data_IF_194588187578
#
_entry.id   IF_194588187578
#
_cell.length_a   1.000
_cell.length_b   1.000
_cell.length_c   1.000
_cell.angle_alpha   90.00
_cell.angle_beta   90.00
_cell.angle_gamma   90.00
#
_symmetry.space_group_name_H-M   'P 1'
#
loop_
_entity.id
_entity.type
_entity.pdbx_description
1 polymer ?
#
# COMPACT_ATOMS: atom_id res chain seq x y z
N UNK A 1 -11.19 -13.34 0.93
CA UNK A 1 -10.42 -13.90 0.27
C UNK A 1 -8.44 -12.79 0.33
N UNK A 2 -7.73 -14.13 0.00
CA UNK A 2 -6.28 -13.16 -0.82
C UNK A 2 -5.20 -13.70 0.34
N UNK A 3 -5.03 -15.15 0.71
CA UNK A 3 -3.63 -15.34 1.15
C UNK A 3 -2.79 -16.04 -0.12
N UNK A 4 -2.21 -15.61 -0.65
CA UNK A 4 -1.43 -16.31 -1.69
C UNK A 4 -0.32 -17.24 -1.31
N UNK A 5 -0.12 -18.23 -1.46
CA UNK A 5 1.03 -19.46 -1.00
C UNK A 5 1.37 -19.81 -1.90
N UNK A 6 2.71 -19.41 -1.88
CA UNK A 6 3.90 -20.15 -2.87
C UNK A 6 4.75 -21.39 -1.74
N UNK A 7 5.07 -22.42 -2.32
CA UNK A 7 6.39 -23.17 -1.80
C UNK A 7 7.16 -23.64 -2.69
N UNK A 8 8.35 -23.26 -2.49
CA UNK A 8 9.99 -22.85 -3.09
C UNK A 8 10.36 -24.38 -2.06
N UNK A 9 10.91 -25.30 -2.84
CA UNK A 9 12.10 -26.34 -2.67
C UNK A 9 12.74 -26.29 -1.37
N UNK A 10 14.15 -27.35 -1.29
CA UNK A 10 14.84 -27.02 -0.64
C UNK A 10 15.88 -25.71 -0.70
N UNK A 11 16.47 -25.29 0.32
CA UNK A 11 17.13 -23.92 0.58
C UNK A 11 18.47 -24.40 1.35
N UNK A 12 19.10 -24.38 0.65
CA UNK A 12 20.73 -24.85 1.59
C UNK A 12 20.87 -24.23 2.69
N UNK A 13 21.80 -24.20 3.75
CA UNK A 13 22.32 -23.26 4.53
C UNK A 13 22.92 -22.39 3.92
N UNK A 14 22.78 -21.09 4.39
CA UNK A 14 23.70 -19.80 3.64
C UNK A 14 23.29 -19.54 2.20
N UNK A 15 21.94 -20.37 1.22
CA UNK A 15 21.34 -19.84 0.12
C UNK A 15 20.62 -18.92 0.44
N UNK A 16 20.12 -18.01 -0.49
CA UNK A 16 18.96 -17.16 -0.08
C UNK A 16 18.13 -16.93 -1.71
N UNK A 17 16.90 -16.95 -0.77
CA UNK A 17 15.95 -16.81 -2.35
C UNK A 17 15.53 -15.09 -2.14
N UNK A 18 15.13 -14.80 -3.44
CA UNK A 18 14.46 -13.23 -3.86
C UNK A 18 12.99 -13.80 -4.42
N UNK A 19 11.89 -13.26 -3.62
CA UNK A 19 10.25 -13.14 -3.73
C UNK A 19 10.28 -11.89 -4.58
N UNK A 20 10.00 -11.68 -5.89
CA UNK A 20 9.39 -10.51 -6.82
C UNK A 20 7.63 -10.66 -6.96
N UNK A 21 7.19 -9.84 -6.44
CA UNK A 21 5.52 -9.62 -7.09
C UNK A 21 5.08 -8.16 -7.09
N UNK A 22 4.11 -8.20 -7.95
CA UNK A 22 3.88 -7.02 -8.75
C UNK A 22 2.37 -7.03 -8.84
N UNK A 23 1.16 -6.30 -8.31
CA UNK A 23 -0.31 -6.00 -8.16
C UNK A 23 -0.24 -4.57 -8.46
N UNK A 24 -1.74 -4.38 -8.50
CA UNK A 24 -2.35 -2.83 -8.80
C UNK A 24 -3.33 -3.30 -8.13
N UNK A 25 -3.47 -1.94 -6.98
CA UNK A 25 -4.69 -1.71 -6.37
C UNK A 25 -5.51 -0.41 -6.54
N UNK A 26 -6.28 0.07 -6.71
CA UNK A 26 -7.43 1.47 -6.60
C UNK A 26 -7.32 2.02 -5.69
N UNK A 27 -6.90 3.51 -5.56
CA UNK A 27 -6.50 4.27 -4.23
C UNK A 27 -7.86 4.47 -3.81
N UNK A 28 -8.08 3.93 -2.16
CA UNK A 28 -9.57 4.72 -1.86
C UNK A 28 -9.45 5.97 -1.38
N UNK A 29 -10.09 6.96 -2.07
CA UNK A 29 -9.63 8.36 -2.01
C UNK A 29 -11.28 8.82 -1.05
N UNK A 30 -11.21 9.25 0.30
CA UNK A 30 -12.62 10.24 1.07
C UNK A 30 -12.25 10.98 1.21
N UNK A 31 -13.18 12.16 1.25
CA UNK A 31 -12.81 13.47 1.54
C UNK A 31 -11.75 14.13 1.16
N UNK A 32 -10.80 14.36 -0.08
CA UNK A 32 -9.66 14.35 -0.33
C UNK A 32 -8.62 13.32 0.06
N UNK A 33 -8.82 12.77 1.03
CA UNK A 33 -7.76 12.23 1.71
C UNK A 33 -7.68 10.78 1.46
N UNK A 34 -6.53 10.26 1.13
CA UNK A 34 -6.04 8.65 0.67
C UNK A 34 -5.39 7.81 1.57
N UNK A 35 -5.30 6.65 1.69
CA UNK A 35 -4.04 6.04 2.91
C UNK A 35 -3.87 4.99 2.03
N UNK A 36 -2.14 4.87 2.11
CA UNK A 36 -1.50 3.98 1.60
C UNK A 36 -0.96 2.77 2.53
N UNK A 37 -1.00 1.36 2.27
CA UNK A 37 -0.25 0.40 3.46
C UNK A 37 0.08 -0.47 3.06
N UNK A 38 0.95 -0.96 3.11
CA UNK A 38 1.79 -1.93 2.63
C UNK A 38 2.32 -2.62 3.75
N UNK A 39 1.24 -3.42 4.01
CA UNK A 39 1.43 -4.48 5.47
C UNK A 39 3.12 -5.06 5.49
N UNK A 40 3.54 -5.15 6.42
CA UNK A 40 4.86 -5.64 6.16
C UNK A 40 5.09 -6.53 7.94
N UNK A 41 4.07 -6.79 8.65
CA UNK A 41 3.97 -6.97 9.41
C UNK A 41 3.31 -8.85 9.80
N UNK A 42 4.54 -10.30 9.83
CA UNK A 42 3.66 -11.30 9.63
C UNK A 42 3.15 -11.44 11.42
N UNK A 43 1.86 -11.93 11.72
CA UNK A 43 1.72 -11.62 12.74
C UNK A 43 1.80 -12.97 13.42
N UNK A 44 2.66 -13.11 15.03
CA UNK A 44 3.36 -14.69 15.19
C UNK A 44 1.66 -15.33 15.03
N UNK A 45 2.49 -17.03 14.31
CA UNK A 45 1.35 -17.64 14.64
C UNK A 45 1.03 -17.76 15.88
N UNK A 46 -0.05 -17.63 16.85
CA UNK A 46 -0.44 -17.88 18.16
C UNK A 46 -1.01 -19.11 18.66
N UNK A 47 -0.25 -20.27 18.94
CA UNK A 47 -0.67 -21.35 19.24
C UNK A 47 0.34 -22.32 19.32
N UNK A 48 0.52 -23.53 20.23
CA UNK A 48 1.35 -24.46 19.84
C UNK A 48 1.17 -25.58 18.17
N UNK A 49 2.17 -24.99 17.83
CA UNK A 49 2.07 -25.53 15.65
C UNK A 49 1.58 -26.71 16.09
N UNK A 50 1.80 -27.57 16.60
CA UNK A 50 1.56 -28.87 16.79
C UNK A 50 -0.20 -29.14 16.53
N UNK A 51 -0.98 -28.56 17.49
CA UNK A 51 -2.15 -28.44 17.73
C UNK A 51 -2.91 -27.51 16.90
N UNK A 52 -1.93 -26.77 15.78
CA UNK A 52 -2.65 -25.84 14.56
C UNK A 52 -2.67 -26.78 13.39
N UNK A 53 -2.19 -27.68 13.46
CA UNK A 53 -2.22 -28.58 12.06
C UNK A 53 -0.95 -27.74 10.83
N UNK A 54 -0.28 -26.92 11.47
CA UNK A 54 0.88 -26.11 10.94
C UNK A 54 1.90 -26.96 10.89
N UNK A 55 2.94 -27.30 9.34
CA UNK A 55 3.59 -28.24 9.91
C UNK A 55 5.06 -27.72 9.93
N UNK A 56 6.12 -27.91 10.48
CA UNK A 56 6.89 -27.84 10.95
C UNK A 56 7.73 -26.99 10.44
N UNK A 57 7.99 -27.07 8.80
CA UNK A 57 8.32 -25.79 7.55
C UNK A 57 7.54 -24.84 7.44
N UNK A 58 6.57 -24.82 8.21
CA UNK A 58 5.74 -23.64 7.94
C UNK A 58 5.44 -22.91 9.18
N UNK A 59 6.02 -23.15 10.53
CA UNK A 59 6.72 -22.54 11.55
C UNK A 59 7.77 -21.28 11.40
N UNK A 60 7.53 -19.93 12.02
CA UNK A 60 8.63 -19.09 11.76
C UNK A 60 8.87 -18.55 13.30
N UNK A 61 10.10 -18.43 13.47
CA UNK A 61 10.85 -18.73 14.80
C UNK A 61 10.68 -17.16 14.65
N UNK A 62 10.31 -15.94 15.88
CA UNK A 62 10.49 -14.37 16.60
C UNK A 62 11.40 -14.39 16.81
N UNK A 63 12.47 -13.45 16.61
CA UNK A 63 13.49 -13.04 16.80
C UNK A 63 13.59 -11.54 17.02
N UNK A 64 13.43 -10.94 18.17
CA UNK A 64 13.35 -9.81 18.87
C UNK A 64 14.52 -8.45 17.98
N UNK A 65 15.65 -8.99 18.42
CA UNK A 65 16.86 -8.32 17.96
C UNK A 65 16.96 -8.77 16.52
N UNK A 66 16.31 -9.34 15.72
CA UNK A 66 16.89 -9.32 14.22
C UNK A 66 16.34 -8.25 13.43
N UNK A 67 16.62 -7.42 12.48
CA UNK A 67 16.55 -6.33 11.69
C UNK A 67 16.13 -6.62 10.63
N UNK A 68 15.08 -6.06 10.01
CA UNK A 68 14.81 -6.78 8.47
C UNK A 68 14.60 -5.24 7.34
N UNK A 69 15.83 -4.84 7.07
CA UNK A 69 16.07 -3.37 6.64
C UNK A 69 14.64 -3.58 5.26
N UNK A 70 13.98 -2.36 5.74
CA UNK A 70 13.56 -1.94 4.38
C UNK A 70 13.56 -0.98 3.71
N UNK A 71 13.43 -0.39 2.33
CA UNK A 71 14.07 0.39 1.46
C UNK A 71 12.54 0.23 0.29
N UNK A 72 12.20 1.37 0.46
CA UNK A 72 11.27 1.81 -0.56
C UNK A 72 11.20 3.46 -1.01
N UNK A 73 10.58 3.05 -2.27
CA UNK A 73 10.88 4.38 -3.41
C UNK A 73 9.28 4.40 -3.92
N UNK A 74 8.47 5.48 -3.87
CA UNK A 74 6.90 5.96 -4.19
C UNK A 74 7.05 7.04 -5.25
N UNK A 75 6.67 6.70 -6.26
CA UNK A 75 6.52 7.67 -7.45
C UNK A 75 5.03 8.16 -7.50
N UNK A 76 4.69 9.56 -7.15
CA UNK A 76 3.13 9.95 -6.88
C UNK A 76 3.49 10.93 -8.18
N UNK A 77 2.33 10.79 -8.99
CA UNK A 77 2.19 11.32 -10.07
C UNK A 77 0.74 11.16 -10.27
N UNK A 78 0.00 12.16 -11.64
CA UNK A 78 -1.42 12.58 -12.28
C UNK A 78 -2.61 13.03 -11.44
N UNK A 79 -1.64 14.03 -10.47
CA UNK A 79 -2.57 15.20 -9.43
C UNK A 79 -2.02 15.17 -7.83
N UNK A 80 -1.81 13.53 -7.48
CA UNK A 80 -0.97 13.18 -6.34
C UNK A 80 0.21 13.64 -5.51
N UNK A 81 0.85 14.19 -6.73
CA UNK A 81 2.32 14.92 -6.40
C UNK A 81 1.89 16.24 -5.94
N UNK A 82 1.07 16.86 -5.98
CA UNK A 82 0.22 18.17 -5.25
C UNK A 82 -0.27 17.45 -4.06
N UNK A 83 -0.51 16.86 -3.27
CA UNK A 83 -0.67 16.64 -1.49
C UNK A 83 0.06 16.84 -0.56
N UNK A 84 -0.52 17.24 0.32
CA UNK A 84 0.21 16.85 1.75
C UNK A 84 0.40 15.44 2.08
N UNK A 85 1.75 15.09 2.19
CA UNK A 85 1.91 13.71 2.36
C UNK A 85 2.95 13.51 3.67
N UNK A 86 2.49 12.27 4.38
CA UNK A 86 2.80 12.41 5.51
C UNK A 86 2.54 10.82 6.05
N UNK A 87 3.76 10.06 6.68
CA UNK A 87 4.11 8.92 7.01
C UNK A 87 3.84 9.09 8.99
N UNK A 88 2.93 8.03 9.52
CA UNK A 88 3.01 7.75 10.86
C UNK A 88 4.01 6.83 11.23
N UNK A 89 4.72 6.35 10.34
CA UNK A 89 4.90 4.52 10.17
C UNK A 89 6.35 4.72 10.25
N UNK A 90 6.89 5.72 9.71
CA UNK A 90 8.38 5.90 8.89
C UNK A 90 8.57 6.86 8.39
N UNK A 91 10.13 7.56 8.66
CA UNK A 91 10.81 8.68 8.29
C UNK A 91 11.01 8.72 7.17
N UNK A 92 10.44 9.84 6.16
CA UNK A 92 10.49 9.94 4.53
C UNK A 92 11.14 10.80 4.07
N UNK A 93 11.75 10.85 3.21
CA UNK A 93 12.18 11.92 2.36
C UNK A 93 11.40 12.12 1.42
N UNK A 94 10.63 13.23 0.99
CA UNK A 94 9.75 13.71 0.11
C UNK A 94 11.05 15.21 -1.09
N UNK A 95 11.21 14.42 -2.28
CA UNK A 95 11.36 15.01 -3.22
C UNK A 95 10.55 15.27 -4.80
N UNK A 96 10.46 16.53 -5.23
CA UNK A 96 9.64 16.96 -6.75
C UNK A 96 10.66 17.19 -7.31
N UNK A 97 9.88 16.09 -8.36
CA UNK A 97 10.77 16.09 -9.57
C UNK A 97 10.12 16.55 -11.00
N UNK A 98 10.04 16.75 -11.99
CA UNK A 98 9.70 16.56 -13.45
C UNK A 98 8.44 15.74 -13.61
N UNK A 99 8.90 14.53 -13.15
CA UNK A 99 7.67 13.31 -13.08
C UNK A 99 6.51 13.21 -12.47
N UNK A 100 6.49 13.95 -11.21
CA UNK A 100 5.82 13.99 -9.78
C UNK A 100 6.76 13.89 -8.68
N UNK A 101 6.39 13.14 -7.28
CA UNK A 101 6.68 13.33 -6.26
C UNK A 101 7.56 12.35 -5.47
N UNK A 102 8.51 12.05 -5.60
CA UNK A 102 8.86 10.90 -4.94
C UNK A 102 8.93 11.03 -3.35
N UNK A 103 8.83 9.74 -2.93
CA UNK A 103 8.50 9.60 -1.51
C UNK A 103 9.89 8.18 -1.56
N UNK A 104 10.79 8.73 -0.84
CA UNK A 104 11.81 7.71 -0.06
C UNK A 104 11.75 7.31 1.52
N UNK A 105 11.82 6.08 2.38
CA UNK A 105 12.54 5.96 3.43
C UNK A 105 13.94 6.68 3.65
N UNK A 106 14.40 7.00 4.53
CA UNK A 106 14.90 7.76 5.54
C UNK A 106 15.96 6.25 5.57
N UNK A 107 17.35 6.29 5.84
CA UNK A 107 18.29 4.92 6.42
C UNK A 107 17.80 3.77 7.08
N UNK A 108 16.73 4.49 8.16
CA UNK A 108 16.38 3.82 9.03
C UNK A 108 14.97 3.25 9.13
N UNK A 109 14.71 2.84 7.70
CA UNK A 109 13.50 1.57 7.51
C UNK A 109 13.22 0.40 7.38
N UNK A 110 12.83 -0.41 8.41
CA UNK A 110 12.41 -1.52 9.02
C UNK A 110 11.11 -2.18 9.00
N UNK A 111 10.94 -3.87 8.78
CA UNK A 111 9.72 -4.95 8.54
C UNK A 111 9.57 -4.92 9.87
N UNK A 112 9.43 -4.21 10.85
CA UNK A 112 9.12 -4.35 12.31
C UNK A 112 7.60 -3.89 12.71
N UNK A 113 7.11 -3.10 11.33
CA UNK A 113 5.47 -2.47 11.13
C UNK A 113 5.04 -2.04 10.04
N UNK A 114 3.78 -2.33 9.76
CA UNK A 114 3.54 -1.93 8.59
C UNK A 114 3.93 -0.78 8.17
N UNK A 115 4.20 -0.11 6.79
CA UNK A 115 4.01 1.00 6.32
C UNK A 115 3.18 1.87 5.57
N UNK A 116 2.62 3.21 6.46
CA UNK A 116 2.16 3.87 6.35
C UNK A 116 2.16 5.22 5.70
N UNK A 117 1.28 5.75 4.29
CA UNK A 117 1.44 7.03 3.61
C UNK A 117 -0.21 7.72 3.84
N UNK A 118 -0.05 8.80 4.09
CA UNK A 118 -1.46 9.12 4.34
C UNK A 118 -0.99 10.54 2.86
N UNK A 119 -2.38 10.81 2.60
CA UNK A 119 -2.08 12.15 1.70
C UNK A 119 -3.23 12.82 1.47
N UNK A 120 -3.26 13.98 1.84
CA UNK A 120 -4.52 14.81 2.07
C UNK A 120 -4.29 15.85 1.01
N UNK A 121 -5.92 16.56 0.72
CA UNK A 121 -5.78 17.70 -0.19
C UNK A 121 -6.09 17.25 -1.64
N UNK A 122 -6.45 16.10 -2.08
CA UNK A 122 -6.60 15.63 -3.64
C UNK A 122 -7.62 15.94 -3.57
N UNK A 123 -7.33 16.89 -5.02
CA UNK A 123 -8.45 17.32 -5.26
C UNK A 123 -9.01 16.64 -6.64
N UNK A 124 -10.25 15.94 -6.83
CA UNK A 124 -11.00 15.99 -8.12
C UNK A 124 -9.90 14.90 -8.98
N UNK A 125 -9.63 13.90 -8.67
CA UNK A 125 -9.03 13.12 -10.00
C UNK A 125 -9.34 11.87 -10.42
N UNK A 126 -9.25 12.05 -11.78
CA UNK A 126 -9.55 10.56 -12.37
C UNK A 126 -8.31 9.56 -12.50
N UNK A 127 -8.07 8.41 -12.36
CA UNK A 127 -6.72 7.85 -12.31
C UNK A 127 -7.25 6.80 -13.39
N UNK A 128 -6.26 6.47 -14.30
CA UNK A 128 -6.65 4.76 -14.94
C UNK A 128 -4.99 4.63 -15.14
N UNK A 129 -5.02 3.21 -15.21
CA UNK A 129 -3.92 2.01 -15.87
C UNK A 129 -4.60 1.49 -16.75
N UNK A 130 -3.82 0.58 -17.99
CA UNK A 130 -3.69 0.13 -19.02
C UNK A 130 -2.62 -0.87 -18.56
N UNK A 131 -2.35 -2.54 -18.27
CA UNK A 131 -1.66 -3.37 -18.29
C UNK A 131 -2.02 -4.30 -19.12
N UNK A 132 -0.91 -5.19 -20.40
CA UNK A 132 -1.12 -5.63 -21.06
C UNK A 132 -1.74 -7.34 -20.47
N UNK A 133 -3.04 -8.20 -20.77
CA UNK A 133 -2.91 -9.13 -20.13
C UNK A 133 -2.73 -10.76 -21.01
N UNK A 134 -1.99 -10.93 -20.16
CA UNK A 134 -0.55 -11.95 -20.68
C UNK A 134 -1.22 -13.35 -20.64
N UNK A 135 -2.68 -13.29 -19.98
CA UNK A 135 -3.61 -14.88 -20.22
C UNK A 135 -4.29 -14.84 -21.22
N UNK A 136 -4.42 -13.79 -21.89
CA UNK A 136 -5.71 -13.53 -23.00
C UNK A 136 -5.46 -13.21 -24.06
N UNK A 137 -3.98 -13.13 -24.80
CA UNK A 137 -3.42 -12.71 -25.54
C UNK A 137 -2.66 -11.23 -25.99
N UNK A 138 -1.65 -11.55 -27.09
CA UNK A 138 -1.35 -9.84 -27.54
C UNK A 138 -1.97 -8.82 -27.75
N UNK A 139 -2.92 -8.45 -28.18
CA UNK A 139 -3.75 -7.78 -27.87
C UNK A 139 -4.58 -7.41 -26.64
N UNK A 140 -4.89 -8.10 -25.66
CA UNK A 140 -5.88 -8.40 -24.27
C UNK A 140 -5.25 -7.01 -23.72
N UNK A 141 -5.73 -6.43 -22.43
CA UNK A 141 -5.26 -5.45 -21.70
C UNK A 141 -6.92 -5.43 -20.32
N UNK A 142 -5.75 -5.39 -19.62
CA UNK A 142 -6.70 -5.38 -17.89
C UNK A 142 -6.67 -3.58 -17.88
N UNK A 143 -7.56 -2.75 -17.58
CA UNK A 143 -7.92 -1.47 -17.17
C UNK A 143 -8.52 -1.18 -15.89
N UNK A 144 -7.67 -0.66 -14.83
CA UNK A 144 -8.20 -0.36 -13.50
C UNK A 144 -8.32 1.08 -13.33
N UNK A 145 -9.50 1.49 -13.50
CA UNK A 145 -9.71 3.59 -13.26
C UNK A 145 -10.74 3.49 -12.26
N UNK A 146 -10.13 4.71 -11.90
CA UNK A 146 -10.62 5.20 -10.07
C UNK A 146 -11.36 6.65 -10.47
N UNK A 147 -12.54 7.33 -10.31
CA UNK A 147 -12.97 8.75 -10.36
C UNK A 147 -13.90 9.16 -8.88
N UNK A 148 -12.92 10.21 -8.63
CA UNK A 148 -13.34 10.92 -7.63
C UNK A 148 -13.98 12.04 -7.78
N UNK A 149 -15.36 12.10 -8.01
CA UNK A 149 -15.65 13.50 -8.19
C UNK A 149 -15.63 14.11 -7.18
N UNK A 150 -16.02 15.43 -6.81
CA UNK A 150 -16.00 16.18 -5.89
C UNK A 150 -17.08 16.98 -6.18
N UNK A 151 -18.42 15.89 -5.26
CA UNK A 151 -19.73 16.78 -5.49
C UNK A 151 -19.92 17.86 -4.19
N UNK A 152 -19.87 18.85 -5.14
CA UNK A 152 -20.21 20.13 -4.18
C UNK A 152 -21.42 20.13 -3.38
N UNK A 153 -22.03 19.91 -2.63
CA UNK A 153 -22.90 19.77 -1.53
C UNK A 153 -23.44 21.18 -1.46
N UNK A 154 -24.49 21.87 -2.03
CA UNK A 154 -25.30 23.32 -2.11
C UNK A 154 -25.37 23.20 -0.86
N UNK A 155 -25.10 24.68 -0.17
CA UNK A 155 -25.16 24.90 1.76
C UNK A 155 -26.70 24.85 1.18
N UNK A 156 -27.01 24.03 2.06
CA UNK A 156 -28.22 23.93 2.93
C UNK A 156 -28.99 25.21 4.07
N UNK A 157 -28.92 26.32 3.38
CA UNK A 157 -29.94 27.26 4.16
C UNK A 157 -31.34 26.92 4.78
N UNK A 158 -30.93 26.28 6.26
CA UNK A 158 -32.35 26.17 6.90
C UNK A 158 -32.33 27.01 8.01
N UNK A 159 -32.57 28.42 7.15
CA UNK A 159 -33.18 29.89 8.54
C UNK A 159 -34.22 29.40 9.11
N UNK A 160 -34.37 28.37 10.41
CA UNK A 160 -36.03 28.51 10.49
C UNK A 160 -35.86 30.03 11.05
N UNK A 161 -36.91 30.38 10.53
CA UNK A 161 -37.33 31.75 11.25
C UNK A 161 -37.98 31.27 12.49
N UNK A 162 -37.27 31.82 14.15
CA UNK A 162 -38.32 32.11 14.96
C UNK A 162 -39.20 33.19 14.69
N UNK A 163 -40.25 33.16 14.30
CA UNK A 163 -41.14 34.95 14.55
C UNK A 163 -42.71 34.09 14.99
N UNK A 164 -42.83 33.39 15.87
CA UNK A 164 -44.17 34.36 16.45
C UNK A 164 -43.90 33.47 18.29
#
# INVERSE_FOLDING_TARGET
EGIYTASLGNLKPGEAATIEYRYAQLLQVEEGCARICLPTTIAPRYGKEHFGGIQEHQSTQADMLVQYPLTLSLLLSGGTEKCTIESPSHHIDVTQNTSGTIVELTRDGFLDRDFILNLSGLKNQSFYMIAPDKHMGSEACTVLANFNPNIDMPSRYWSIAQGR
#
